data_IF_435384758804
#
_entry.id   IF_435384758804
#
_cell.length_a   1.000
_cell.length_b   1.000
_cell.length_c   1.000
_cell.angle_alpha   90.00
_cell.angle_beta   90.00
_cell.angle_gamma   90.00
#
_symmetry.space_group_name_H-M   'P 1'
#
loop_
_entity.id
_entity.type
_entity.pdbx_description
1 polymer ?
#
# COMPACT_ATOMS: atom_id res chain seq x y z
N UNK A 1 35.25 -30.52 61.60
CA UNK A 1 34.10 -30.36 61.31
C UNK A 1 33.74 -30.81 59.69
N UNK A 2 33.01 -31.93 59.26
CA UNK A 2 33.05 -32.38 58.02
C UNK A 2 31.73 -31.19 57.51
N UNK A 3 32.44 -30.59 56.47
CA UNK A 3 31.44 -29.64 55.52
C UNK A 3 30.98 -30.86 54.87
N UNK A 4 29.24 -31.06 54.68
CA UNK A 4 29.02 -31.92 53.82
C UNK A 4 28.71 -31.43 52.28
N UNK A 5 29.21 -32.16 51.63
CA UNK A 5 29.09 -32.30 50.36
C UNK A 5 27.61 -31.87 49.42
N UNK A 6 26.82 -32.00 49.90
CA UNK A 6 25.34 -31.83 49.81
C UNK A 6 24.68 -30.37 49.78
N UNK A 7 25.48 -29.54 51.09
CA UNK A 7 24.89 -28.48 50.72
C UNK A 7 25.12 -27.20 49.89
N UNK A 8 26.16 -27.44 49.11
CA UNK A 8 26.46 -26.58 48.21
C UNK A 8 26.01 -26.69 46.41
N UNK A 9 25.23 -27.76 46.20
CA UNK A 9 24.26 -28.21 45.02
C UNK A 9 22.89 -27.54 45.24
N UNK A 10 22.69 -27.66 46.09
CA UNK A 10 21.27 -27.03 46.56
C UNK A 10 21.04 -25.66 46.38
N UNK A 11 22.43 -24.66 46.55
CA UNK A 11 22.39 -23.35 46.72
C UNK A 11 22.49 -23.12 44.92
N UNK A 12 23.41 -23.26 44.50
CA UNK A 12 23.24 -23.21 42.85
C UNK A 12 22.32 -23.41 41.85
N UNK A 13 21.56 -24.26 42.28
CA UNK A 13 20.41 -24.86 41.61
C UNK A 13 19.14 -23.51 41.78
N UNK A 14 19.17 -23.14 42.81
CA UNK A 14 18.03 -22.40 43.63
C UNK A 14 18.65 -20.79 42.52
N UNK A 15 19.36 -20.60 42.71
CA UNK A 15 20.02 -19.13 42.07
C UNK A 15 19.71 -19.02 40.52
N UNK A 16 20.27 -20.64 39.83
CA UNK A 16 19.86 -20.43 38.30
C UNK A 16 18.53 -20.60 37.99
N UNK A 17 17.31 -21.39 38.88
CA UNK A 17 16.30 -21.28 38.78
C UNK A 17 15.57 -20.01 39.57
N UNK A 18 15.42 -19.25 40.13
CA UNK A 18 15.14 -17.93 40.09
C UNK A 18 15.44 -16.69 39.26
N UNK A 19 16.69 -16.85 38.52
CA UNK A 19 17.14 -16.26 37.36
C UNK A 19 16.64 -16.57 35.82
N UNK A 20 16.23 -17.72 35.52
CA UNK A 20 15.18 -17.94 34.60
C UNK A 20 13.76 -17.99 34.67
N UNK A 21 13.44 -18.02 36.20
CA UNK A 21 11.94 -17.41 36.38
C UNK A 21 12.23 -15.68 36.39
N UNK A 22 12.92 -14.96 36.73
CA UNK A 22 13.20 -13.50 36.78
C UNK A 22 12.96 -13.07 34.81
N UNK A 23 13.96 -14.13 34.33
CA UNK A 23 13.56 -13.99 32.68
C UNK A 23 12.22 -14.38 32.24
N UNK A 24 12.05 -15.26 32.66
CA UNK A 24 10.82 -15.69 31.97
C UNK A 24 9.19 -14.41 32.91
N UNK A 25 9.35 -13.98 33.77
CA UNK A 25 8.53 -12.97 34.65
C UNK A 25 9.02 -11.83 33.53
N UNK A 26 10.16 -10.89 33.16
CA UNK A 26 9.98 -9.80 32.36
C UNK A 26 9.39 -10.20 30.83
N UNK A 27 9.52 -11.70 30.40
CA UNK A 27 9.00 -12.16 29.08
C UNK A 27 7.20 -12.08 29.11
N UNK A 28 6.92 -12.51 30.85
CA UNK A 28 5.16 -12.24 30.59
C UNK A 28 4.76 -11.06 31.37
N UNK A 29 5.71 -9.80 31.18
CA UNK A 29 5.47 -8.73 31.56
C UNK A 29 5.93 -7.72 30.13
N UNK A 30 5.40 -8.64 29.25
CA UNK A 30 5.30 -7.90 28.13
C UNK A 30 3.58 -8.12 27.33
N UNK A 31 3.30 -7.52 27.27
CA UNK A 31 1.69 -7.13 26.88
C UNK A 31 2.05 -8.23 25.52
N UNK A 32 0.67 -8.94 25.67
CA UNK A 32 0.83 -10.24 24.43
C UNK A 32 1.06 -9.57 23.19
N UNK A 33 2.29 -10.30 22.15
CA UNK A 33 2.73 -9.92 21.37
C UNK A 33 1.68 -9.69 20.28
N UNK A 34 1.04 -8.75 19.57
CA UNK A 34 0.22 -8.51 18.48
C UNK A 34 0.44 -9.30 17.14
N UNK A 35 1.66 -10.02 16.88
CA UNK A 35 2.02 -10.68 15.74
C UNK A 35 2.18 -12.13 16.20
N UNK A 36 2.53 -12.74 15.49
CA UNK A 36 2.86 -14.40 14.94
C UNK A 36 3.58 -14.25 13.85
N UNK A 37 4.64 -15.37 14.10
CA UNK A 37 6.06 -15.76 12.77
C UNK A 37 5.55 -16.68 12.82
N UNK A 38 5.18 -17.21 11.75
CA UNK A 38 5.61 -18.40 10.79
C UNK A 38 7.10 -19.52 10.44
N UNK A 39 7.67 -18.57 10.19
CA UNK A 39 8.79 -18.24 9.58
C UNK A 39 9.66 -17.48 11.15
N UNK A 40 11.05 -17.96 10.91
CA UNK A 40 12.28 -17.25 12.04
C UNK A 40 11.57 -15.79 11.32
N UNK A 41 12.20 -15.08 10.00
CA UNK A 41 11.92 -14.22 9.58
C UNK A 41 12.96 -13.70 9.81
N UNK A 42 13.47 -12.48 10.27
CA UNK A 42 14.26 -11.04 10.58
C UNK A 42 14.38 -11.41 12.37
N UNK A 43 13.94 -12.02 12.90
CA UNK A 43 13.69 -11.99 14.31
C UNK A 43 12.70 -11.55 15.14
N UNK A 44 12.62 -11.53 16.58
CA UNK A 44 11.29 -10.79 17.37
C UNK A 44 11.64 -9.05 16.84
N UNK A 45 10.56 -8.57 17.14
CA UNK A 45 11.06 -7.21 17.46
C UNK A 45 11.31 -6.56 18.45
N UNK A 46 12.54 -5.21 18.64
CA UNK A 46 13.38 -4.89 19.03
C UNK A 46 12.06 -3.41 19.52
N UNK A 47 11.76 -3.38 20.87
CA UNK A 47 11.15 -1.88 21.30
C UNK A 47 11.75 -0.81 21.32
N UNK A 48 11.70 0.33 20.09
CA UNK A 48 12.09 1.41 19.80
C UNK A 48 12.41 2.68 21.07
N UNK A 49 13.09 2.81 21.43
CA UNK A 49 13.38 3.95 22.38
C UNK A 49 12.64 5.04 21.72
N UNK A 50 13.10 5.77 20.87
CA UNK A 50 11.98 7.03 20.08
C UNK A 50 10.31 6.69 20.21
N UNK A 51 10.13 5.57 20.16
CA UNK A 51 8.54 4.84 19.76
C UNK A 51 7.94 5.35 18.77
N UNK A 52 8.65 5.51 17.99
CA UNK A 52 8.43 5.70 16.06
C UNK A 52 7.90 4.52 15.28
N UNK A 53 8.75 3.45 15.52
CA UNK A 53 8.97 1.97 14.40
C UNK A 53 9.63 1.19 15.51
N UNK A 54 8.82 0.30 15.95
CA UNK A 54 9.77 -1.33 16.51
C UNK A 54 10.01 -2.02 14.81
N UNK A 55 11.70 -2.40 15.28
CA UNK A 55 12.07 -3.55 13.90
C UNK A 55 12.84 -4.39 14.54
N UNK A 56 13.10 -5.24 14.08
CA UNK A 56 14.02 -6.56 14.39
C UNK A 56 15.82 -6.12 14.40
N UNK A 57 16.39 -6.65 15.31
CA UNK A 57 17.76 -6.24 15.57
C UNK A 57 18.54 -6.06 14.12
N UNK A 58 19.22 -5.05 13.83
CA UNK A 58 20.15 -5.03 13.46
C UNK A 58 19.34 -3.86 11.55
N UNK A 59 18.17 -3.60 12.03
CA UNK A 59 17.74 -2.58 11.26
C UNK A 59 17.25 -0.95 12.03
N UNK A 60 17.34 -0.14 10.98
CA UNK A 60 17.65 1.16 11.55
C UNK A 60 16.80 1.61 10.60
N UNK A 61 16.29 2.92 10.78
CA UNK A 61 15.19 3.69 10.29
C UNK A 61 15.79 5.69 10.36
N UNK A 62 15.13 6.38 8.92
CA UNK A 62 15.12 7.63 9.32
C UNK A 62 14.04 8.38 8.95
N UNK A 63 13.53 9.13 10.04
CA UNK A 63 12.84 10.14 9.31
C UNK A 63 13.00 11.19 8.27
N UNK A 64 12.32 10.89 6.58
CA UNK A 64 12.94 11.28 6.20
C UNK A 64 11.83 12.64 4.95
N UNK A 65 11.24 13.00 5.87
CA UNK A 65 9.91 13.40 5.09
C UNK A 65 8.77 13.46 6.15
N UNK A 66 7.72 14.56 6.80
CA UNK A 66 6.88 14.71 7.45
C UNK A 66 6.19 15.55 7.46
N UNK A 67 5.16 15.37 7.55
CA UNK A 67 3.24 16.29 6.94
C UNK A 67 3.48 17.28 7.77
N UNK A 68 2.92 18.79 7.40
CA UNK A 68 3.65 19.95 7.74
C UNK A 68 4.87 20.53 7.95
N UNK A 69 6.22 20.12 7.32
CA UNK A 69 7.19 20.54 6.92
C UNK A 69 7.01 21.28 5.64
N UNK A 70 7.50 22.46 5.91
CA UNK A 70 7.87 23.26 4.63
C UNK A 70 8.62 22.51 3.24
N UNK A 71 7.88 22.42 2.16
CA UNK A 71 8.45 22.04 1.04
C UNK A 71 9.65 23.32 0.05
N UNK A 72 10.28 22.99 -0.80
CA UNK A 72 11.15 23.68 -1.56
C UNK A 72 10.63 24.62 -2.21
N UNK A 73 9.41 24.23 -2.77
CA UNK A 73 8.22 25.26 -3.10
C UNK A 73 7.05 26.26 -2.63
N UNK A 74 7.38 26.03 -1.03
CA UNK A 74 6.62 27.03 -0.09
C UNK A 74 5.49 26.23 0.63
N UNK A 75 5.32 25.59 0.23
CA UNK A 75 3.78 24.74 0.38
C UNK A 75 4.10 23.50 1.66
N UNK A 76 2.80 22.98 2.05
CA UNK A 76 3.33 22.15 2.79
C UNK A 76 3.44 20.86 2.72
N UNK A 77 4.17 20.03 3.28
CA UNK A 77 3.90 18.32 3.04
C UNK A 77 2.42 18.27 3.48
N UNK A 78 1.79 17.37 2.61
CA UNK A 78 0.44 17.27 2.79
C UNK A 78 0.26 16.20 4.07
N UNK A 79 -0.65 15.80 4.55
CA UNK A 79 -1.35 14.36 5.36
C UNK A 79 -1.39 13.61 4.67
N UNK A 80 -1.22 12.36 5.50
CA UNK A 80 -1.76 11.21 5.05
C UNK A 80 -1.12 10.96 3.57
N UNK A 81 0.33 10.75 4.17
CA UNK A 81 1.18 10.16 3.08
C UNK A 81 0.58 8.46 2.88
N UNK A 82 0.49 8.02 1.42
CA UNK A 82 0.09 6.90 1.00
C UNK A 82 1.03 6.21 0.02
N UNK A 83 0.63 5.56 -0.88
CA UNK A 83 1.20 4.74 -2.07
C UNK A 83 2.13 5.79 -2.14
N UNK A 84 3.79 4.91 -2.80
CA UNK A 84 4.52 5.79 -3.26
C UNK A 84 5.42 4.63 -4.56
N UNK A 85 5.59 5.82 -5.58
CA UNK A 85 7.35 4.95 -6.62
C UNK A 85 8.13 5.36 -6.21
N UNK A 86 9.20 4.95 -6.13
CA UNK A 86 10.88 4.81 -5.71
C UNK A 86 11.44 5.36 -7.00
N UNK A 87 11.96 5.95 -8.06
CA UNK A 87 12.68 6.05 -9.21
C UNK A 87 14.12 6.20 -9.34
N UNK A 88 15.11 5.84 -10.18
CA UNK A 88 16.22 5.87 -10.02
C UNK A 88 16.58 7.68 -10.63
N UNK A 89 17.72 8.60 -10.11
CA UNK A 89 17.71 9.77 -11.29
C UNK A 89 18.94 9.68 -11.36
N UNK A 90 20.01 8.85 -10.78
CA UNK A 90 20.97 8.55 -11.11
C UNK A 90 21.98 9.47 -10.28
N UNK A 91 23.16 9.04 -10.28
CA UNK A 91 24.34 9.74 -9.25
C UNK A 91 24.22 9.84 -7.57
N UNK A 92 23.02 8.20 -7.47
CA UNK A 92 22.62 7.58 -6.20
C UNK A 92 21.73 8.87 -5.74
N UNK A 93 20.75 9.17 -6.96
CA UNK A 93 19.42 10.12 -6.12
C UNK A 93 17.94 9.33 -6.74
N UNK A 94 17.30 9.12 -5.79
CA UNK A 94 16.05 8.67 -6.06
C UNK A 94 14.92 9.84 -6.42
N UNK A 95 14.09 9.93 -7.19
CA UNK A 95 13.05 10.05 -6.95
C UNK A 95 11.49 9.66 -5.92
N UNK A 96 11.15 9.92 -5.14
CA UNK A 96 9.86 9.63 -4.17
C UNK A 96 8.89 10.16 -4.96
N UNK A 97 8.05 9.74 -5.46
CA UNK A 97 6.41 10.02 -5.63
C UNK A 97 5.95 9.50 -4.72
N UNK A 98 4.77 10.17 -4.10
CA UNK A 98 3.99 10.09 -2.98
C UNK A 98 2.48 10.44 -2.69
N UNK A 99 1.59 9.05 -3.15
CA UNK A 99 0.59 10.04 -2.46
C UNK A 99 0.02 10.40 -1.43
N UNK A 100 -0.77 11.63 -1.22
CA UNK A 100 -1.48 12.06 -0.46
C UNK A 100 -3.10 11.76 -0.10
N UNK A 101 -3.23 10.89 0.95
CA UNK A 101 -5.05 9.80 0.56
C UNK A 101 -5.76 11.24 1.18
N UNK A 102 -5.47 12.35 1.02
CA UNK A 102 -6.83 13.79 1.61
C UNK A 102 -7.73 13.49 0.82
N UNK A 103 -9.13 12.76 1.40
CA UNK A 103 -10.33 12.90 1.17
C UNK A 103 -11.14 14.49 1.03
N UNK A 104 -11.49 15.43 -0.10
CA UNK A 104 -11.96 16.36 -0.22
C UNK A 104 -13.03 16.74 0.50
N UNK A 105 -14.05 15.65 0.66
CA UNK A 105 -15.13 16.10 1.47
C UNK A 105 -15.12 15.87 3.11
N UNK A 106 -14.01 15.41 3.90
CA UNK A 106 -13.41 15.66 5.12
C UNK A 106 -13.13 16.57 5.11
N UNK A 107 -13.81 17.65 6.49
CA UNK A 107 -13.68 18.47 7.00
C UNK A 107 -11.85 18.30 7.86
N UNK A 108 -11.42 17.33 8.43
CA UNK A 108 -9.99 17.37 8.81
C UNK A 108 -9.22 17.38 7.73
N UNK A 109 -9.71 16.78 6.85
CA UNK A 109 -7.86 16.46 5.62
C UNK A 109 -7.76 17.86 4.58
N UNK A 110 -9.58 18.65 4.49
CA UNK A 110 -9.36 19.61 3.87
C UNK A 110 -8.38 20.77 4.68
N UNK A 111 -7.91 20.62 5.85
CA UNK A 111 -6.91 21.26 6.22
C UNK A 111 -5.54 20.67 6.67
N UNK A 112 -5.68 19.58 6.05
CA UNK A 112 -4.10 18.34 6.12
C UNK A 112 -3.78 18.44 4.53
N UNK A 113 -4.12 19.72 3.76
CA UNK A 113 -3.81 19.81 2.33
C UNK A 113 -2.30 20.52 2.43
N UNK A 114 -1.97 21.18 0.70
CA UNK A 114 -0.61 21.81 1.42
C UNK A 114 -0.63 23.26 1.29
N UNK A 115 -1.96 23.63 1.36
CA UNK A 115 -2.24 25.00 2.03
C UNK A 115 -1.69 24.97 3.54
N UNK A 116 -1.89 23.90 4.53
CA UNK A 116 -1.74 24.10 5.81
C UNK A 116 -2.96 24.47 6.48
N UNK A 117 -3.03 24.61 7.69
CA UNK A 117 -3.67 23.99 8.61
C UNK A 117 -4.78 25.09 8.56
N UNK A 118 -4.55 26.31 8.30
CA UNK A 118 -5.53 27.59 8.34
C UNK A 118 -5.07 27.79 6.96
N UNK A 119 -4.78 26.99 5.73
CA UNK A 119 -4.90 27.25 4.55
C UNK A 119 -4.41 28.88 4.24
N UNK A 120 -3.42 29.51 4.87
CA UNK A 120 -2.20 30.29 4.84
C UNK A 120 -1.06 29.98 3.66
N UNK A 121 -0.71 28.80 2.82
CA UNK A 121 -0.25 29.25 1.95
C UNK A 121 -0.70 28.64 0.75
N UNK A 122 -2.33 28.59 0.52
CA UNK A 122 -3.04 27.78 -0.87
C UNK A 122 -3.11 29.00 -1.73
N UNK A 123 -3.08 30.16 -1.33
CA UNK A 123 -2.61 30.97 -2.62
C UNK A 123 -1.25 31.21 -2.94
N UNK A 124 0.08 30.47 -2.77
CA UNK A 124 0.87 30.00 -3.38
C UNK A 124 0.61 28.60 -4.51
N UNK A 125 -0.75 28.10 -4.55
CA UNK A 125 -1.03 27.55 -5.62
C UNK A 125 -2.07 28.04 -6.59
N UNK A 126 -1.26 27.75 -7.96
CA UNK A 126 -2.36 28.13 -8.77
C UNK A 126 -3.85 27.48 -9.35
N UNK A 127 -5.08 27.33 -8.69
CA UNK A 127 -5.94 26.56 -8.77
C UNK A 127 -6.11 25.84 -10.09
N UNK A 128 -5.90 26.92 -11.20
CA UNK A 128 -6.02 26.37 -12.58
C UNK A 128 -5.01 25.45 -12.78
N UNK A 129 -3.78 25.01 -12.24
CA UNK A 129 -3.53 24.18 -12.57
C UNK A 129 -3.28 22.68 -11.76
N UNK A 130 -4.55 22.43 -10.72
CA UNK A 130 -5.01 21.41 -10.57
C UNK A 130 -5.68 20.65 -11.08
N UNK A 131 -6.53 19.64 -11.00
CA UNK A 131 -7.33 18.71 -11.54
C UNK A 131 -8.67 19.70 -11.48
N UNK A 132 -8.90 19.90 -9.81
CA UNK A 132 -10.29 20.40 -9.71
C UNK A 132 -10.39 21.39 -8.25
N UNK A 133 -11.64 22.30 -7.73
CA UNK A 133 -11.55 23.14 -7.26
C UNK A 133 -12.75 22.68 -6.30
N UNK A 134 -12.48 23.02 -5.01
CA UNK A 134 -13.96 23.06 -4.23
C UNK A 134 -14.82 24.12 -5.27
N UNK A 135 -16.68 23.77 -4.68
CA UNK A 135 -17.31 25.10 -4.94
C UNK A 135 -16.94 26.73 -4.96
N UNK A 136 -15.85 26.99 -3.46
CA UNK A 136 -15.36 28.26 -3.44
C UNK A 136 -13.85 28.80 -3.99
N UNK A 137 -13.56 27.67 -4.83
CA UNK A 137 -12.77 27.82 -5.89
C UNK A 137 -10.58 27.46 -5.24
N UNK A 138 -10.98 27.04 -4.48
CA UNK A 138 -9.63 25.91 -3.55
C UNK A 138 -9.35 24.92 -4.35
N UNK A 139 -8.44 24.75 -4.55
CA UNK A 139 -7.75 23.52 -5.00
C UNK A 139 -8.24 22.16 -3.79
N UNK A 140 -8.44 21.43 -4.32
CA UNK A 140 -8.68 19.94 -3.62
C UNK A 140 -7.20 19.31 -2.82
N UNK A 141 -7.31 18.75 -1.45
CA UNK A 141 -6.10 18.77 -0.54
C UNK A 141 -5.49 17.31 -1.08
N UNK A 142 -5.55 16.89 -2.04
CA UNK A 142 -5.29 15.30 -2.48
C UNK A 142 -3.79 15.75 -3.67
N UNK A 143 -3.56 14.79 -4.15
CA UNK A 143 -2.58 15.04 -5.13
C UNK A 143 -1.52 14.03 -4.70
N UNK A 144 0.19 14.49 -5.03
CA UNK A 144 1.27 13.95 -4.99
C UNK A 144 1.99 14.76 -4.70
N UNK A 145 3.35 14.17 -3.88
CA UNK A 145 4.43 15.37 -3.88
C UNK A 145 5.89 14.10 -4.84
N UNK A 146 6.54 15.00 -4.77
CA UNK A 146 7.67 14.41 -5.12
C UNK A 146 8.70 14.34 -4.17
N UNK A 147 9.44 13.71 -3.77
CA UNK A 147 11.02 13.86 -2.78
C UNK A 147 12.01 13.27 -3.65
N UNK A 148 13.32 14.03 -3.43
CA UNK A 148 14.61 13.87 -3.97
C UNK A 148 15.06 13.56 -2.88
N UNK A 149 15.72 12.00 -3.08
CA UNK A 149 16.66 11.11 -1.73
C UNK A 149 18.02 11.21 -2.35
N UNK A 150 19.12 11.53 -1.94
CA UNK A 150 20.01 11.05 -2.05
C UNK A 150 20.54 9.68 -1.51
N UNK A 151 20.70 8.60 -1.75
CA UNK A 151 21.05 7.13 -0.83
C UNK A 151 22.42 7.57 -0.32
N UNK A 152 23.48 8.06 -1.07
CA UNK A 152 24.86 7.70 -0.36
C UNK A 152 24.86 8.89 0.94
N UNK A 153 24.43 10.27 0.74
CA UNK A 153 24.36 11.45 1.76
C UNK A 153 23.73 11.21 3.03
N UNK A 154 22.60 10.41 2.51
CA UNK A 154 21.23 10.01 3.26
C UNK A 154 20.25 11.53 3.85
N UNK A 155 20.47 11.77 2.37
CA UNK A 155 19.48 13.40 3.10
C UNK A 155 18.95 13.52 1.72
N UNK A 156 17.30 13.85 2.65
CA UNK A 156 16.30 14.46 0.92
C UNK A 156 16.93 16.02 1.02
N UNK A 157 17.11 16.09 -0.75
CA UNK A 157 17.81 17.52 -0.97
C UNK A 157 16.49 18.00 -1.59
N UNK A 158 15.35 17.85 -1.81
CA UNK A 158 13.97 18.73 -2.11
C UNK A 158 12.90 18.21 -1.88
N UNK A 159 12.21 18.80 -1.73
CA UNK A 159 10.57 18.20 -1.83
C UNK A 159 9.48 19.33 -2.49
N UNK A 160 8.54 18.80 -3.35
CA UNK A 160 7.38 19.41 -4.32
C UNK A 160 6.61 19.66 -4.11
N UNK A 161 5.90 19.92 -4.68
CA UNK A 161 4.11 19.05 -4.98
C UNK A 161 4.07 19.09 -6.18
N UNK A 162 3.54 17.72 -6.52
CA UNK A 162 3.85 17.28 -8.24
C UNK A 162 2.28 16.82 -8.78
N UNK A 163 0.91 16.74 -8.45
CA UNK A 163 0.18 16.96 -8.81
C UNK A 163 -0.80 17.35 -8.19
N UNK A 164 -1.68 18.38 -7.48
CA UNK A 164 -2.55 19.07 -7.11
C UNK A 164 -4.43 19.04 -7.76
N UNK A 165 -4.91 19.38 -6.94
CA UNK A 165 -6.71 19.38 -7.24
C UNK A 165 -7.30 17.88 -7.18
N UNK A 166 -6.64 16.41 -6.83
CA UNK A 166 -7.29 15.42 -6.73
C UNK A 166 -7.68 15.25 -6.06
N UNK A 167 -8.76 13.88 -5.35
CA UNK A 167 -9.09 13.56 -3.77
C UNK A 167 -8.49 12.10 -3.97
N UNK A 168 -8.61 12.00 -2.23
CA UNK A 168 -8.18 10.71 -1.56
C UNK A 168 -7.52 9.75 -2.51
N UNK A 169 -6.04 10.26 -3.13
CA UNK A 169 -4.83 9.59 -3.74
C UNK A 169 -4.84 8.71 -2.74
N UNK A 170 -4.83 7.41 -3.35
CA UNK A 170 -5.04 6.21 -2.19
C UNK A 170 -3.24 5.91 -2.89
N UNK A 171 -3.22 4.51 -3.35
CA UNK A 171 -1.77 3.60 -3.71
C UNK A 171 -1.68 3.92 -5.24
N UNK A 172 -1.10 3.47 -6.44
CA UNK A 172 -0.65 3.57 -6.99
C UNK A 172 -0.26 2.37 -8.05
N UNK A 173 0.70 3.04 -8.72
CA UNK A 173 1.41 1.95 -9.23
C UNK A 173 2.81 2.91 -10.16
N UNK A 174 4.30 1.95 -10.63
CA UNK A 174 5.18 2.46 -11.62
C UNK A 174 4.92 1.68 -13.04
N UNK A 175 5.11 3.01 -13.86
CA UNK A 175 5.14 2.97 -15.03
C UNK A 175 6.66 2.10 -15.82
N UNK A 176 6.41 1.17 -16.86
CA UNK A 176 7.93 0.86 -16.98
C UNK A 176 8.67 2.11 -17.61
N UNK A 177 8.24 3.45 -17.98
CA UNK A 177 8.51 4.48 -18.16
C UNK A 177 8.69 5.66 -17.46
N UNK A 178 9.25 5.30 -16.09
CA UNK A 178 9.40 6.00 -15.20
C UNK A 178 8.47 7.59 -15.03
N UNK A 179 7.45 6.96 -14.74
CA UNK A 179 6.28 7.76 -14.19
C UNK A 179 5.54 7.14 -13.10
N UNK A 180 4.81 7.44 -11.85
CA UNK A 180 3.63 6.86 -11.01
C UNK A 180 2.17 7.43 -11.51
N UNK A 181 1.61 6.11 -11.65
CA UNK A 181 0.37 6.51 -11.68
C UNK A 181 -0.29 6.38 -10.38
N UNK A 182 -0.86 7.44 -9.95
CA UNK A 182 -1.33 7.62 -8.66
C UNK A 182 -2.88 7.61 -9.15
N UNK A 183 -3.97 6.83 -8.21
CA UNK A 183 -5.41 6.25 -7.85
C UNK A 183 -6.14 7.07 -7.17
N UNK A 184 -7.14 7.37 -7.43
CA UNK A 184 -8.21 8.55 -6.62
C UNK A 184 -9.05 7.14 -6.15
N UNK A 185 -9.28 7.13 -4.61
CA UNK A 185 -9.90 6.04 -4.61
C UNK A 185 -11.38 7.19 -4.16
N UNK A 186 -12.19 7.14 -4.96
CA UNK A 186 -13.17 7.98 -4.25
C UNK A 186 -14.31 7.92 -5.75
N UNK A 187 -15.74 8.29 -5.92
CA UNK A 187 -16.47 7.81 -7.10
C UNK A 187 -17.97 9.30 -6.80
N UNK A 188 -16.45 10.53 -5.77
CA UNK A 188 -17.16 11.79 -5.59
C UNK A 188 -17.72 12.47 -7.01
N UNK A 189 -19.15 13.30 -7.11
CA UNK A 189 -19.68 14.30 -8.24
C UNK A 189 -19.59 15.43 -7.64
N UNK A 190 -19.91 16.29 -9.22
CA UNK A 190 -20.28 17.86 -8.13
C UNK A 190 -22.16 17.49 -7.70
N UNK A 191 -22.38 16.54 -7.51
CA UNK A 191 -23.91 16.44 -7.74
C UNK A 191 -24.27 16.00 -5.87
N UNK A 192 -23.03 14.96 -5.80
CA UNK A 192 -23.41 14.61 -3.78
C UNK A 192 -22.14 15.10 -3.26
N UNK A 193 -21.15 15.82 -4.12
CA UNK A 193 -19.81 16.62 -3.25
C UNK A 193 -19.48 17.98 -3.74
N UNK A 194 -18.80 18.41 -2.86
CA UNK A 194 -18.25 19.62 -2.99
C UNK A 194 -17.04 19.87 -3.83
N UNK A 195 -17.54 19.45 -5.16
CA UNK A 195 -16.31 19.21 -6.09
C UNK A 195 -16.88 19.95 -7.31
N UNK A 196 -16.33 19.78 -8.45
CA UNK A 196 -17.07 20.62 -9.44
C UNK A 196 -16.73 19.91 -10.86
N UNK A 197 -16.05 18.86 -10.55
CA UNK A 197 -15.66 17.46 -11.92
C UNK A 197 -16.12 16.10 -11.25
N UNK A 198 -16.14 15.13 -11.79
CA UNK A 198 -16.12 14.22 -11.26
C UNK A 198 -14.93 13.49 -10.91
N UNK A 199 -14.80 12.86 -9.67
CA UNK A 199 -13.39 12.18 -9.40
C UNK A 199 -13.72 10.37 -9.40
N UNK A 200 -12.28 9.77 -9.57
CA UNK A 200 -12.67 8.51 -9.25
C UNK A 200 -11.52 8.06 -10.39
N UNK A 201 -10.64 9.05 -10.84
CA UNK A 201 -9.82 8.55 -12.01
C UNK A 201 -8.41 8.63 -11.73
N UNK A 202 -7.45 7.34 -12.52
CA UNK A 202 -6.19 7.10 -12.62
C UNK A 202 -5.34 8.70 -13.12
N UNK A 203 -4.56 9.25 -12.53
CA UNK A 203 -3.29 10.23 -13.19
C UNK A 203 -2.01 9.86 -13.17
N UNK A 204 -1.28 10.21 -14.28
CA UNK A 204 0.02 10.07 -14.56
C UNK A 204 1.29 11.36 -14.05
N UNK A 205 2.27 11.02 -13.12
CA UNK A 205 2.99 11.76 -12.62
C UNK A 205 4.59 11.35 -12.56
N UNK A 206 5.37 11.77 -13.81
CA UNK A 206 6.73 11.55 -14.06
C UNK A 206 7.61 11.88 -13.04
N UNK A 207 8.12 10.68 -12.31
CA UNK A 207 9.19 11.03 -11.48
C UNK A 207 10.68 12.23 -11.63
N UNK A 208 10.59 12.42 -12.77
CA UNK A 208 11.55 13.45 -13.09
C UNK A 208 10.81 14.97 -13.32
N UNK A 209 9.51 15.12 -12.80
CA UNK A 209 8.92 16.27 -13.23
C UNK A 209 9.25 17.04 -12.05
N UNK A 210 10.17 18.27 -12.18
CA UNK A 210 10.27 18.96 -10.92
C UNK A 210 9.69 19.87 -10.56
N UNK A 211 8.32 19.84 -10.56
CA UNK A 211 6.97 20.67 -10.19
C UNK A 211 5.76 19.94 -10.74
N UNK A 212 4.29 20.80 -10.26
CA UNK A 212 3.69 20.31 -10.67
C UNK A 212 3.12 20.18 -12.21
N UNK A 213 2.48 19.01 -12.40
CA UNK A 213 2.45 18.00 -13.90
C UNK A 213 1.12 18.69 -13.97
N UNK A 214 0.67 18.79 -15.52
CA UNK A 214 -0.93 18.76 -16.05
C UNK A 214 -1.76 17.56 -15.51
N UNK A 215 -3.07 17.86 -14.99
CA UNK A 215 -3.55 17.02 -14.30
C UNK A 215 -4.70 16.39 -14.91
N UNK A 216 -3.91 15.39 -16.38
CA UNK A 216 -4.77 14.78 -17.11
C UNK A 216 -5.89 13.49 -16.38
N UNK A 217 -6.70 13.12 -16.23
CA UNK A 217 -7.55 12.13 -15.91
C UNK A 217 -6.88 11.01 -16.99
N UNK A 218 -7.02 9.79 -16.58
CA UNK A 218 -6.95 8.56 -17.57
C UNK A 218 -8.17 7.71 -17.44
N UNK A 219 -9.22 8.71 -18.32
CA UNK A 219 -10.47 8.22 -18.23
C UNK A 219 -10.95 6.64 -18.57
N UNK A 220 -10.50 6.31 -19.62
CA UNK A 220 -10.70 5.09 -20.19
C UNK A 220 -10.22 4.32 -19.86
N UNK A 221 -9.79 4.20 -18.24
CA UNK A 221 -9.33 3.18 -17.50
C UNK A 221 -10.32 3.19 -16.45
N UNK A 222 -11.40 3.33 -16.78
CA UNK A 222 -12.72 3.58 -15.82
C UNK A 222 -12.53 4.58 -14.56
N UNK A 223 -13.97 4.74 -14.31
CA UNK A 223 -14.13 5.10 -12.88
C UNK A 223 -14.75 4.54 -11.41
N UNK A 224 -14.06 4.55 -10.38
CA UNK A 224 -14.91 3.80 -9.61
C UNK A 224 -13.44 4.33 -8.52
N UNK A 225 -13.84 3.70 -7.13
CA UNK A 225 -12.78 3.77 -6.05
C UNK A 225 -11.33 2.76 -6.21
N UNK A 226 -10.44 2.89 -7.29
CA UNK A 226 -9.17 3.02 -7.73
C UNK A 226 -8.62 2.61 -6.55
N UNK A 227 -7.65 2.07 -5.61
CA UNK A 227 -7.08 1.68 -5.02
C UNK A 227 -5.32 1.53 -5.55
N UNK A 228 -4.87 0.65 -6.49
CA UNK A 228 -3.53 0.57 -6.73
C UNK A 228 -3.68 0.42 -8.37
N UNK A 229 -2.56 0.19 -8.99
CA UNK A 229 -2.17 -0.62 -10.54
C UNK A 229 -1.11 -1.24 -10.55
N UNK A 230 -0.84 -1.73 -11.95
CA UNK A 230 0.25 -2.29 -11.81
C UNK A 230 0.55 -3.05 -13.66
N UNK A 231 1.30 -2.45 -14.20
CA UNK A 231 1.81 -2.83 -15.22
C UNK A 231 2.18 -4.19 -15.65
N UNK A 232 2.05 -4.92 -16.95
CA UNK A 232 2.85 -5.98 -17.43
C UNK A 232 3.85 -5.38 -18.83
N UNK A 233 5.17 -4.93 -18.31
CA UNK A 233 6.33 -4.31 -19.27
C UNK A 233 6.68 -5.05 -20.32
N UNK A 234 5.81 -6.53 -20.27
CA UNK A 234 5.96 -7.10 -21.87
C UNK A 234 4.85 -7.02 -22.87
N UNK A 235 3.56 -6.45 -22.16
CA UNK A 235 2.48 -6.23 -22.98
C UNK A 235 2.28 -4.87 -23.25
N UNK A 236 2.54 -4.01 -22.50
CA UNK A 236 1.82 -2.85 -21.41
C UNK A 236 0.41 -2.68 -20.76
N UNK A 237 -0.38 -3.73 -20.93
CA UNK A 237 -1.44 -4.23 -20.32
C UNK A 237 -1.39 -3.56 -18.62
N UNK A 238 -2.35 -2.71 -18.00
CA UNK A 238 -2.47 -2.37 -16.44
C UNK A 238 -3.48 -2.90 -15.82
N UNK A 239 -3.54 -3.10 -14.53
CA UNK A 239 -4.13 -4.17 -13.76
C UNK A 239 -4.64 -3.41 -12.39
N UNK A 240 -5.55 -3.35 -12.21
CA UNK A 240 -6.32 -2.37 -12.11
C UNK A 240 -7.36 -2.78 -10.95
N UNK A 241 -7.05 -2.77 -9.08
CA UNK A 241 -7.63 -2.71 -7.86
C UNK A 241 -8.74 -1.41 -7.50
N UNK A 242 -10.02 -2.25 -7.05
CA UNK A 242 -10.99 -1.97 -6.45
C UNK A 242 -11.97 -1.92 -5.24
N UNK A 243 -11.24 -0.90 -4.68
CA UNK A 243 -11.87 -0.71 -2.53
C UNK A 243 -12.94 -1.04 -2.44
N UNK A 244 -13.99 -2.03 -2.87
CA UNK A 244 -15.17 -1.95 -2.53
C UNK A 244 -15.34 -3.52 -2.04
N UNK A 245 -16.68 -3.86 -1.22
CA UNK A 245 -16.43 -4.92 -0.42
C UNK A 245 -17.04 -5.83 -1.80
N UNK A 246 -18.04 -5.35 -2.59
CA UNK A 246 -18.20 -5.98 -3.99
C UNK A 246 -17.22 -5.12 -5.04
N UNK A 247 -15.94 -5.59 -5.01
CA UNK A 247 -15.02 -4.91 -6.17
C UNK A 247 -15.08 -5.56 -6.68
N UNK A 248 -14.64 -5.50 -7.87
CA UNK A 248 -13.98 -6.39 -9.35
C UNK A 248 -12.39 -6.08 -9.15
N UNK A 249 -11.72 -6.78 -9.91
CA UNK A 249 -10.35 -7.06 -10.54
C UNK A 249 -10.45 -6.50 -12.00
N UNK A 250 -9.63 -5.93 -12.58
CA UNK A 250 -10.04 -5.20 -13.81
C UNK A 250 -8.30 -5.26 -14.80
N UNK A 251 -8.75 -5.61 -15.91
CA UNK A 251 -7.42 -4.92 -16.49
C UNK A 251 -7.61 -4.15 -17.75
N UNK A 252 -6.99 -3.36 -17.94
CA UNK A 252 -6.96 -2.36 -19.18
C UNK A 252 -5.95 -2.15 -20.50
N UNK A 253 -6.36 -2.82 -21.92
CA UNK A 253 -5.61 -2.92 -22.75
C UNK A 253 -5.36 -1.30 -23.74
N UNK A 254 -4.54 -0.87 -23.51
CA UNK A 254 -4.20 0.40 -24.03
C UNK A 254 -4.41 0.14 -25.76
N UNK A 255 -4.44 1.56 -26.49
CA UNK A 255 -4.90 1.66 -27.68
C UNK A 255 -3.47 1.59 -28.24
N UNK A 256 -2.28 2.50 -27.93
CA UNK A 256 -0.77 2.44 -27.72
C UNK A 256 -0.20 1.86 -26.38
N UNK A 257 0.25 0.82 -26.09
CA UNK A 257 1.26 0.29 -25.29
C UNK A 257 2.13 1.63 -24.80
N UNK A 258 2.30 2.13 -23.36
CA UNK A 258 3.05 3.45 -23.09
C UNK A 258 2.19 4.81 -22.94
N UNK A 259 1.19 4.31 -24.00
CA UNK A 259 0.39 6.38 -24.09
C UNK A 259 -1.17 6.27 -23.73
N UNK A 260 -1.31 5.73 -22.16
CA UNK A 260 -2.55 5.79 -21.33
C UNK A 260 -3.59 6.46 -21.85
N UNK A 261 -3.49 7.72 -22.25
CA UNK A 261 -4.38 8.81 -22.32
C UNK A 261 -4.60 8.91 -23.65
N UNK A 262 -4.48 8.14 -24.61
CA UNK A 262 -4.63 7.54 -25.83
C UNK A 262 -6.70 6.52 -25.57
N UNK A 263 -6.68 6.06 -24.85
CA UNK A 263 -7.35 5.23 -24.43
C UNK A 263 -7.50 3.69 -24.56
N UNK A 264 -8.45 3.09 -24.18
CA UNK A 264 -8.12 1.64 -24.73
C UNK A 264 -9.69 0.79 -24.26
N UNK A 265 -9.38 -0.36 -23.94
CA UNK A 265 -10.61 -1.22 -23.81
C UNK A 265 -10.19 -1.50 -21.84
N UNK A 266 -11.52 -1.22 -20.74
CA UNK A 266 -11.12 -1.50 -19.98
C UNK A 266 -12.17 -3.29 -19.74
N UNK A 267 -11.90 -4.05 -19.39
CA UNK A 267 -12.08 -5.52 -18.58
C UNK A 267 -11.99 -5.70 -17.26
N UNK A 268 -12.93 -6.65 -16.96
CA UNK A 268 -13.35 -7.05 -15.67
C UNK A 268 -12.76 -8.80 -15.46
N UNK A 269 -11.88 -9.24 -14.56
CA UNK A 269 -11.49 -10.59 -14.58
C UNK A 269 -12.95 -11.76 -14.17
N UNK A 270 -13.12 -12.52 -15.15
CA UNK A 270 -14.09 -13.92 -14.66
C UNK A 270 -13.30 -15.14 -14.34
N UNK A 271 -13.85 -16.00 -13.92
CA UNK A 271 -13.56 -17.26 -14.17
C UNK A 271 -14.21 -18.02 -14.94
N UNK A 272 -13.41 -18.84 -15.57
CA UNK A 272 -13.53 -19.41 -16.93
C UNK A 272 -14.37 -20.68 -16.49
N UNK A 273 -15.91 -20.76 -16.72
CA UNK A 273 -16.68 -21.64 -16.74
C UNK A 273 -17.59 -21.55 -15.35
N UNK A 274 -17.45 -20.32 -14.49
CA UNK A 274 -18.24 -19.89 -13.19
C UNK A 274 -18.51 -18.47 -13.31
N UNK A 275 -18.87 -18.03 -14.13
CA UNK A 275 -19.67 -16.62 -14.43
C UNK A 275 -20.26 -16.20 -12.83
N UNK A 276 -19.66 -15.17 -12.58
CA UNK A 276 -20.39 -14.19 -11.42
C UNK A 276 -19.70 -14.59 -10.04
N UNK A 277 -18.73 -15.54 -9.88
CA UNK A 277 -18.01 -16.17 -8.66
C UNK A 277 -17.46 -15.52 -8.10
N UNK A 278 -18.19 -15.27 -6.60
CA UNK A 278 -17.70 -15.12 -5.17
C UNK A 278 -16.40 -15.30 -4.48
N UNK A 279 -15.15 -14.69 -5.00
CA UNK A 279 -13.87 -15.44 -4.31
C UNK A 279 -13.53 -14.65 -3.26
N UNK A 280 -14.26 -14.30 -2.63
CA UNK A 280 -14.14 -13.38 -0.78
C UNK A 280 -13.91 -14.77 0.19
N UNK A 281 -14.70 -16.06 -0.62
CA UNK A 281 -14.90 -17.15 0.81
C UNK A 281 -15.55 -16.53 2.29
N UNK A 282 -16.06 -15.72 2.05
CA UNK A 282 -16.95 -14.96 3.39
C UNK A 282 -18.04 -15.68 3.99
N UNK A 283 -18.98 -16.18 3.08
CA UNK A 283 -20.09 -17.02 3.49
C UNK A 283 -19.94 -18.22 2.96
N UNK A 284 -19.45 -18.93 1.56
CA UNK A 284 -19.33 -20.09 1.24
C UNK A 284 -17.62 -20.05 0.81
N UNK A 285 -17.38 -21.42 0.70
CA UNK A 285 -15.65 -21.54 0.54
C UNK A 285 -15.81 -22.02 -0.67
N UNK A 286 -15.11 -21.10 -1.73
CA UNK A 286 -15.05 -20.88 -3.17
C UNK A 286 -13.83 -21.51 -3.94
N UNK A 287 -13.04 -21.27 -2.94
CA UNK A 287 -11.54 -22.18 -3.13
C UNK A 287 -10.75 -22.16 -2.51
N UNK A 288 -9.92 -23.04 -2.13
CA UNK A 288 -8.91 -23.13 -0.86
C UNK A 288 -7.40 -22.36 -1.22
N UNK A 289 -6.35 -22.67 -0.48
CA UNK A 289 -5.14 -21.57 -0.11
C UNK A 289 -4.24 -22.63 -1.05
N UNK A 290 -3.62 -22.08 -2.41
CA UNK A 290 -3.39 -22.69 -3.31
C UNK A 290 -3.59 -23.54 -4.55
N UNK A 291 -4.94 -23.40 -4.34
CA UNK A 291 -5.62 -23.37 -5.67
C UNK A 291 -5.72 -22.28 -6.97
N UNK A 292 -5.67 -22.94 -7.87
CA UNK A 292 -5.68 -22.72 -8.97
C UNK A 292 -7.03 -22.31 -10.01
N UNK A 293 -7.62 -20.83 -10.63
CA UNK A 293 -8.57 -21.14 -11.41
C UNK A 293 -8.27 -20.34 -12.79
N UNK A 294 -8.65 -21.29 -14.04
CA UNK A 294 -8.40 -20.20 -14.78
C UNK A 294 -9.33 -18.74 -15.05
N UNK A 295 -8.66 -17.89 -15.75
CA UNK A 295 -9.36 -16.82 -15.78
C UNK A 295 -9.69 -16.08 -17.69
N UNK A 296 -11.20 -15.61 -17.20
CA UNK A 296 -11.34 -15.22 -18.72
C UNK A 296 -11.54 -13.69 -18.42
N UNK A 297 -11.75 -12.76 -19.40
CA UNK A 297 -12.16 -11.27 -19.44
C UNK A 297 -12.97 -10.98 -19.81
N UNK A 298 -13.97 -10.14 -19.64
CA UNK A 298 -15.27 -9.65 -19.82
C UNK A 298 -15.18 -7.99 -20.28
N UNK A 299 -14.91 -7.63 -21.41
CA UNK A 299 -15.18 -5.95 -21.83
C UNK A 299 -16.14 -5.65 -21.12
N UNK A 300 -15.72 -4.16 -20.60
CA UNK A 300 -17.02 -3.86 -20.18
C UNK A 300 -17.21 -2.07 -20.82
N UNK A 301 -18.04 -1.58 -20.95
CA UNK A 301 -18.66 -0.74 -21.41
C UNK A 301 -19.49 0.64 -20.53
N UNK A 302 -19.15 1.89 -21.08
CA UNK A 302 -19.46 3.36 -20.20
C UNK A 302 -18.56 3.34 -18.74
N UNK A 303 -17.36 3.32 -19.16
CA UNK A 303 -16.20 3.20 -17.98
C UNK A 303 -15.67 4.42 -17.16
N UNK A 304 -16.46 5.65 -17.98
CA UNK A 304 -16.50 6.30 -17.09
C UNK A 304 -17.97 6.33 -16.20
N UNK A 305 -18.51 5.69 -16.04
CA UNK A 305 -18.96 4.94 -14.94
C UNK A 305 -20.20 6.10 -14.22
N UNK A 306 -20.79 6.78 -14.95
CA UNK A 306 -21.73 8.22 -14.04
C UNK A 306 -22.43 8.10 -13.21
N UNK A 307 -23.57 6.85 -13.16
CA UNK A 307 -23.97 6.06 -11.87
C UNK A 307 -23.05 5.32 -10.68
N UNK A 308 -22.35 5.32 -10.93
CA UNK A 308 -21.25 4.73 -9.85
C UNK A 308 -21.98 3.00 -9.75
N UNK A 309 -21.83 2.63 -10.89
CA UNK A 309 -22.58 1.15 -10.99
C UNK A 309 -21.57 -0.06 -12.04
N UNK A 310 -20.85 0.50 -11.81
CA UNK A 310 -19.76 -0.46 -13.19
C UNK A 310 -19.00 -1.70 -12.62
N UNK A 311 -18.72 -1.98 -11.45
CA UNK A 311 -18.86 -3.14 -10.87
C UNK A 311 -19.90 -4.33 -10.82
N UNK A 312 -21.27 -3.33 -10.29
CA UNK A 312 -22.19 -3.93 -10.33
C UNK A 312 -22.87 -4.57 -11.63
N UNK A 313 -22.70 -3.98 -13.13
CA UNK A 313 -22.89 -4.36 -14.12
C UNK A 313 -22.23 -5.56 -14.27
N UNK A 314 -20.13 -5.19 -14.33
CA UNK A 314 -19.48 -5.78 -14.67
C UNK A 314 -19.89 -7.44 -13.45
N UNK A 315 -20.22 -7.14 -12.48
CA UNK A 315 -20.43 -8.60 -11.82
C UNK A 315 -21.71 -9.52 -12.40
N UNK A 316 -22.78 -8.75 -12.74
CA UNK A 316 -23.88 -9.21 -13.43
C UNK A 316 -23.74 -9.85 -14.79
N UNK A 317 -22.52 -9.16 -15.59
CA UNK A 317 -22.39 -9.93 -17.15
C UNK A 317 -21.46 -10.74 -16.81
N UNK A 318 -21.23 -11.35 -15.18
CA UNK A 318 -20.29 -12.32 -14.99
C UNK A 318 -18.69 -12.07 -14.23
N UNK A 319 -18.57 -10.73 -14.12
CA UNK A 319 -17.13 -10.76 -13.38
C UNK A 319 -17.02 -11.19 -12.24
N UNK A 320 -16.01 -11.51 -11.43
CA UNK A 320 -15.60 -12.23 -10.46
C UNK A 320 -15.50 -11.20 -9.29
N UNK A 321 -16.48 -11.38 -7.86
CA UNK A 321 -15.69 -10.58 -6.55
C UNK A 321 -14.65 -10.80 -6.23
N UNK A 322 -14.25 -9.35 -5.80
CA UNK A 322 -12.94 -9.44 -5.03
C UNK A 322 -13.52 -8.29 -4.04
N UNK A 323 -12.87 -9.04 -2.77
CA UNK A 323 -13.58 -8.50 -1.41
C UNK A 323 -12.53 -7.12 -1.12
N UNK A 324 -12.40 -6.00 -1.08
CA UNK A 324 -11.89 -4.45 -0.85
C UNK A 324 -10.04 -5.28 -2.18
N UNK A 325 -10.39 -5.34 -3.24
CA UNK A 325 -9.36 -5.33 -4.09
C UNK A 325 -8.60 -4.33 -3.45
N UNK A 326 -7.50 -4.42 -3.03
CA UNK A 326 -6.56 -3.41 -2.74
C UNK A 326 -4.80 -2.89 -3.32
N UNK A 327 -3.94 -2.91 -2.79
CA UNK A 327 -2.40 -3.08 -3.23
C UNK A 327 -2.22 -4.26 -3.87
N UNK A 328 -1.79 -3.98 -5.58
CA UNK A 328 -1.16 -5.18 -6.94
C UNK A 328 0.43 -4.35 -6.90
N UNK A 329 0.68 -5.66 -7.17
CA UNK A 329 2.01 -5.63 -7.55
C UNK A 329 2.66 -6.21 -8.55
N UNK A 330 3.99 -6.04 -9.51
CA UNK A 330 4.05 -6.84 -10.68
C UNK A 330 5.03 -7.57 -10.35
N UNK A 331 5.16 -8.94 -10.19
CA UNK A 331 6.77 -9.44 -9.59
C UNK A 331 7.72 -10.18 -11.03
N UNK A 332 7.77 -11.07 -11.03
CA UNK A 332 8.91 -11.46 -12.79
C UNK A 332 7.41 -12.57 -13.53
N UNK A 333 6.77 -11.88 -14.60
CA UNK A 333 6.15 -12.48 -15.31
C UNK A 333 4.44 -12.77 -14.63
N UNK A 334 4.21 -12.00 -13.46
CA UNK A 334 2.85 -12.48 -12.28
C UNK A 334 2.90 -11.16 -11.38
N UNK A 335 1.43 -11.16 -10.90
CA UNK A 335 1.42 -10.24 -10.22
C UNK A 335 1.07 -10.51 -9.19
N UNK A 336 0.99 -10.42 -7.78
CA UNK A 336 0.11 -10.03 -6.90
C UNK A 336 -1.12 -9.13 -6.22
N UNK A 337 -1.95 -9.31 -5.66
CA UNK A 337 -3.19 -8.27 -4.96
C UNK A 337 -3.73 -8.63 -3.69
N UNK A 338 -3.55 -7.86 -2.89
CA UNK A 338 -4.58 -8.22 -1.73
C UNK A 338 -5.86 -8.21 -1.94
N UNK A 339 -6.81 -8.78 -1.38
CA UNK A 339 -8.04 -8.79 -1.27
C UNK A 339 -8.50 -8.49 0.16
N UNK A 340 -8.38 -7.30 0.98
CA UNK A 340 -7.72 -7.11 2.37
C UNK A 340 -8.92 -7.57 3.57
N UNK A 341 -9.97 -7.58 3.30
CA UNK A 341 -10.90 -8.06 3.76
C UNK A 341 -11.24 -9.89 3.59
N UNK A 342 -10.74 -10.21 2.44
CA UNK A 342 -11.04 -11.69 2.04
C UNK A 342 -10.81 -12.71 3.29
N UNK A 343 -11.37 -13.90 2.83
CA UNK A 343 -11.68 -15.27 3.95
C UNK A 343 -12.80 -15.08 4.27
N UNK A 344 -12.88 -16.10 5.85
CA UNK A 344 -13.82 -16.25 6.61
C UNK A 344 -13.58 -15.36 7.67
N UNK A 345 -12.58 -15.12 7.70
CA UNK A 345 -12.22 -14.34 9.29
C UNK A 345 -12.54 -12.78 8.32
N UNK A 346 -12.17 -12.77 7.45
CA UNK A 346 -12.43 -11.31 6.92
C UNK A 346 -11.14 -10.13 7.31
N UNK A 347 -10.04 -10.68 7.10
CA UNK A 347 -8.72 -10.36 7.70
C UNK A 347 -7.82 -10.88 6.22
N UNK A 348 -8.15 -10.66 5.44
CA UNK A 348 -7.75 -10.59 4.47
C UNK A 348 -6.64 -11.84 3.38
N UNK A 349 -6.39 -11.92 2.49
CA UNK A 349 -6.26 -12.57 1.11
C UNK A 349 -5.11 -11.84 0.31
N UNK A 350 -4.11 -13.21 -0.07
CA UNK A 350 -2.99 -12.49 -1.14
C UNK A 350 -2.98 -13.50 -2.20
N UNK A 351 -3.86 -12.63 -3.45
CA UNK A 351 -4.28 -13.65 -5.03
C UNK A 351 -2.75 -13.31 -5.81
N UNK A 352 -2.56 -14.37 -6.77
CA UNK A 352 -1.59 -14.45 -7.53
C UNK A 352 -2.10 -14.55 -8.76
N UNK A 353 -2.09 -13.86 -9.42
CA UNK A 353 -2.05 -13.71 -11.02
C UNK A 353 -1.40 -14.21 -11.77
N UNK A 354 -0.99 -15.13 -13.34
CA UNK A 354 -0.10 -15.25 -14.15
C UNK A 354 -0.74 -15.01 -15.07
N UNK A 355 -0.43 -14.14 -15.53
CA UNK A 355 -1.10 -14.03 -17.29
C UNK A 355 -1.22 -14.95 -18.52
N UNK A 356 -1.35 -15.70 -19.37
CA UNK A 356 -1.43 -16.27 -20.71
C UNK A 356 -1.22 -15.74 -21.69
N UNK A 357 -0.06 -15.04 -22.20
CA UNK A 357 -0.02 -14.32 -23.46
C UNK A 357 -0.86 -12.95 -23.15
N UNK A 358 -1.40 -12.53 -24.34
CA UNK A 358 -2.73 -11.63 -24.21
C UNK A 358 -4.40 -12.07 -23.46
N UNK A 359 -4.25 -13.00 -23.87
CA UNK A 359 -6.14 -13.54 -23.02
C UNK A 359 -5.92 -14.73 -22.32
N UNK A 360 -6.81 -13.92 -21.31
CA UNK A 360 -6.91 -15.14 -20.39
C UNK A 360 -5.39 -15.08 -19.46
N UNK A 361 -5.41 -16.22 -18.24
CA UNK A 361 -4.34 -16.43 -17.12
C UNK A 361 -4.54 -17.28 -16.38
N UNK A 362 -4.00 -17.34 -15.39
CA UNK A 362 -4.63 -18.13 -13.80
C UNK A 362 -4.70 -17.37 -13.02
N UNK A 363 -5.16 -17.63 -12.21
CA UNK A 363 -5.22 -17.33 -10.24
C UNK A 363 -5.46 -18.14 -9.51
N UNK A 364 -4.40 -17.73 -8.60
CA UNK A 364 -4.22 -18.58 -7.23
C UNK A 364 -4.59 -17.35 -5.94
N UNK A 365 -5.22 -18.30 -5.37
CA UNK A 365 -5.15 -18.22 -3.64
C UNK A 365 -4.41 -18.09 -2.87
N UNK A 366 -3.27 -17.37 -3.09
CA UNK A 366 -2.05 -18.04 -2.70
C UNK A 366 -1.49 -18.09 -1.51
N UNK A 367 -2.37 -16.60 -0.78
CA UNK A 367 -2.44 -17.07 0.68
C UNK A 367 -3.73 -16.34 1.65
N UNK A 368 -4.40 -16.87 2.70
CA UNK A 368 -5.60 -16.52 3.48
C UNK A 368 -5.15 -16.14 5.03
N UNK A 369 -5.56 -15.61 5.60
CA UNK A 369 -5.31 -15.15 6.88
C UNK A 369 -5.60 -16.12 7.71
N UNK A 370 -5.69 -17.21 8.68
CA UNK A 370 -5.96 -17.94 9.45
C UNK A 370 -5.88 -17.50 11.00
N UNK A 371 -5.52 -16.25 11.24
CA UNK A 371 -5.32 -16.00 12.66
C UNK A 371 -5.18 -14.62 12.02
N UNK A 372 -5.44 -13.68 12.87
CA UNK A 372 -5.33 -11.66 13.15
C UNK A 372 -3.70 -11.79 13.19
N UNK A 373 -2.71 -12.10 14.05
CA UNK A 373 -1.27 -12.04 14.16
C UNK A 373 -0.52 -12.47 13.45
N UNK A 374 -1.13 -13.09 12.73
CA UNK A 374 -0.28 -13.91 11.30
C UNK A 374 -0.45 -12.41 10.38
N UNK A 375 -1.27 -12.33 10.12
CA UNK A 375 -1.87 -11.19 8.76
C UNK A 375 -3.31 -10.75 9.36
N UNK A 376 -3.25 -9.27 9.27
CA UNK A 376 -4.50 -8.66 9.33
C UNK A 376 -4.85 -7.32 8.28
N UNK A 377 -5.74 -7.65 7.54
CA UNK A 377 -6.24 -6.20 6.61
C UNK A 377 -5.29 -6.15 5.60
N UNK A 378 -4.19 -6.97 5.33
CA UNK A 378 -2.81 -6.64 4.47
C UNK A 378 -3.41 -5.84 3.27
N UNK A 379 -3.04 -4.82 2.99
CA UNK A 379 -3.53 -4.11 2.33
C UNK A 379 -2.09 -3.62 1.42
N UNK A 380 -1.39 -2.38 1.33
CA UNK A 380 -0.46 -2.04 0.31
C UNK A 380 0.37 -3.30 0.04
N UNK A 381 0.85 -3.76 -1.32
CA UNK A 381 2.33 -4.89 -1.42
C UNK A 381 3.68 -4.70 -2.44
N UNK A 382 4.73 -4.85 -2.10
CA UNK A 382 5.64 -5.16 -3.16
C UNK A 382 6.20 -6.16 -3.10
N UNK A 383 6.93 -6.40 -4.21
CA UNK A 383 7.52 -7.88 -4.69
C UNK A 383 8.81 -6.86 -4.20
N UNK A 384 9.73 -7.72 -3.11
CA UNK A 384 11.66 -7.57 -2.83
C UNK A 384 11.95 -7.94 -3.49
N UNK A 385 12.98 -7.41 -3.90
CA UNK A 385 14.25 -7.84 -4.32
C UNK A 385 14.63 -9.57 -4.34
N UNK A 386 14.71 -10.18 -3.88
CA UNK A 386 14.65 -11.21 -3.34
C UNK A 386 13.62 -12.48 -3.49
N UNK A 387 12.23 -11.55 -3.87
CA UNK A 387 11.18 -12.70 -4.26
C UNK A 387 10.05 -13.07 -3.30
N UNK A 388 9.93 -12.06 -2.09
CA UNK A 388 9.18 -12.03 -1.06
C UNK A 388 8.08 -10.66 -1.47
N UNK A 389 6.94 -11.03 -0.56
CA UNK A 389 6.45 -10.27 -0.68
C UNK A 389 6.64 -9.28 0.85
N UNK A 390 6.41 -7.83 0.50
CA UNK A 390 6.56 -7.03 1.32
C UNK A 390 4.85 -6.27 1.46
N UNK A 391 4.55 -6.30 3.07
CA UNK A 391 2.85 -6.25 3.06
C UNK A 391 2.69 -5.06 3.90
N UNK A 392 1.71 -4.27 3.51
CA UNK A 392 1.20 -3.37 4.87
C UNK A 392 -0.02 -3.51 5.19
N UNK A 393 -0.01 -3.43 6.73
CA UNK A 393 -1.70 -3.85 7.44
C UNK A 393 -1.88 -2.88 7.73
N UNK A 394 -3.46 -2.37 7.40
CA UNK A 394 -4.35 -1.20 8.00
C UNK A 394 -5.51 -1.75 8.55
N UNK A 395 -5.39 -2.08 9.64
CA UNK A 395 -6.38 -2.40 10.91
C UNK A 395 -6.90 -1.19 11.68
N UNK A 396 -7.63 -0.49 11.39
CA UNK A 396 -8.17 0.08 12.55
C UNK A 396 -8.70 -0.16 14.20
N UNK A 397 -8.05 -0.46 14.29
CA UNK A 397 -8.34 -1.17 15.82
C UNK A 397 -7.35 -0.80 17.06
N UNK A 398 -8.07 -0.53 18.12
CA UNK A 398 -6.90 -0.49 19.56
C UNK A 398 -5.95 -1.40 20.32
N UNK A 399 -6.92 -2.30 19.75
CA UNK A 399 -6.11 -3.66 20.47
C UNK A 399 -4.75 -4.62 20.14
N UNK A 400 -5.36 -4.50 18.03
CA UNK A 400 -4.30 -5.09 17.52
C UNK A 400 -3.86 -4.27 16.79
N UNK A 401 -2.10 -4.09 17.35
CA UNK A 401 -1.45 -3.14 15.84
C UNK A 401 -1.40 -3.39 14.52
N UNK A 402 -0.96 -2.66 13.89
CA UNK A 402 -0.77 -2.25 12.55
C UNK A 402 0.75 -3.08 12.15
N UNK A 403 1.08 -4.54 11.41
CA UNK A 403 2.64 -4.26 10.96
C UNK A 403 2.71 -3.83 9.34
N UNK A 404 4.24 -3.91 9.63
CA UNK A 404 4.98 -4.24 7.66
C UNK A 404 4.78 -5.77 8.09
N UNK A 405 4.86 -6.68 7.17
CA UNK A 405 4.78 -7.67 7.22
C UNK A 405 5.25 -8.36 5.74
N UNK A 406 6.38 -9.37 5.93
CA UNK A 406 6.96 -10.07 5.00
C UNK A 406 6.57 -11.24 4.63
N UNK A 407 6.34 -11.97 3.58
CA UNK A 407 5.90 -13.49 3.15
C UNK A 407 6.58 -14.11 1.95
N UNK A 408 7.14 -15.29 2.12
CA UNK A 408 8.01 -15.86 1.75
C UNK A 408 7.12 -16.45 0.60
N UNK A 409 8.30 -16.40 -0.61
CA UNK A 409 7.80 -17.13 -1.79
C UNK A 409 6.70 -18.74 -1.76
N UNK A 410 6.58 -19.22 -0.58
CA UNK A 410 5.47 -20.28 -0.49
C UNK A 410 4.55 -19.76 0.60
N UNK A 411 4.29 -18.67 0.61
CA UNK A 411 3.30 -18.13 1.24
C UNK A 411 2.92 -17.98 3.02
N UNK A 412 4.34 -18.75 3.50
CA UNK A 412 4.34 -18.16 4.99
C UNK A 412 4.88 -16.43 5.54
N UNK A 413 4.49 -16.24 6.77
CA UNK A 413 4.38 -14.73 7.45
C UNK A 413 4.75 -14.55 8.09
N UNK A 414 6.16 -13.66 8.47
CA UNK A 414 6.84 -12.87 9.78
C UNK A 414 6.48 -11.70 9.32
N UNK A 415 6.97 -11.15 10.81
CA UNK A 415 6.73 -9.49 11.07
C UNK A 415 8.03 -8.83 10.40
N UNK A 416 8.36 -7.83 10.11
CA UNK A 416 9.21 -6.85 9.69
C UNK A 416 9.38 -5.75 10.62
N UNK A 417 8.30 -4.46 10.97
CA UNK A 417 8.09 -3.74 11.74
C UNK A 417 6.78 -3.68 12.40
N UNK A 418 6.71 -2.69 13.72
CA UNK A 418 4.99 -2.48 14.34
C UNK A 418 5.45 -1.05 14.21
N UNK A 419 4.28 -0.66 14.01
CA UNK A 419 4.00 0.34 14.14
C UNK A 419 3.39 0.57 15.69
N UNK A 420 3.50 1.77 16.18
CA UNK A 420 3.67 2.06 17.58
C UNK A 420 3.15 3.44 18.51
N UNK A 421 3.01 4.17 16.78
CA UNK A 421 1.86 5.55 17.48
C UNK A 421 0.53 5.13 17.93
N UNK A 422 -0.01 5.83 18.75
CA UNK A 422 -1.00 5.52 20.11
C UNK A 422 -1.96 5.17 18.93
N UNK A 423 -2.18 6.24 18.23
CA UNK A 423 -3.17 6.56 16.86
C UNK A 423 -3.78 4.72 16.07
N UNK A 424 -2.30 4.05 15.93
CA UNK A 424 -2.28 3.04 15.28
C UNK A 424 -2.81 3.26 13.66
N UNK A 425 -2.20 3.96 13.44
CA UNK A 425 -2.52 4.44 11.74
C UNK A 425 -1.85 3.22 11.16
N UNK A 426 -2.55 3.02 9.70
CA UNK A 426 -1.92 2.35 9.08
C UNK A 426 -0.21 2.33 8.18
N UNK A 427 0.07 1.43 7.81
CA UNK A 427 1.28 1.66 7.06
C UNK A 427 1.04 1.45 5.50
N UNK A 428 1.70 2.33 4.96
CA UNK A 428 1.08 2.70 3.23
C UNK A 428 2.48 2.79 2.50
N UNK A 429 2.45 2.72 1.43
CA UNK A 429 3.52 2.68 0.33
C UNK A 429 4.93 2.22 0.25
N UNK A 430 4.82 1.47 1.33
CA UNK A 430 6.23 0.57 1.19
C UNK A 430 6.95 0.52 -0.56
N UNK A 431 8.46 0.95 -1.03
CA UNK A 431 8.97 0.58 -1.76
C UNK A 431 10.48 0.43 -1.70
N UNK A 432 11.16 -0.37 -2.16
CA UNK A 432 12.54 -0.21 -2.36
C UNK A 432 13.11 1.09 -3.41
N UNK A 433 14.63 1.32 -2.64
CA UNK A 433 14.91 1.52 -3.53
C UNK A 433 15.53 0.82 -4.51
N UNK A 434 16.12 0.98 -5.55
CA UNK A 434 16.28 0.39 -7.66
C UNK A 434 17.34 -0.53 -6.80
N UNK A 435 18.32 -0.33 -5.47
CA UNK A 435 19.38 -1.34 -5.98
C UNK A 435 18.94 -2.19 -3.99
N UNK A 436 17.79 -2.17 -4.13
CA UNK A 436 17.74 -2.86 -3.12
C UNK A 436 17.87 -2.68 -0.99
N UNK A 437 18.61 -1.49 -1.05
CA UNK A 437 19.28 -0.91 0.23
C UNK A 437 18.37 -0.82 1.14
N UNK A 438 17.15 -0.18 0.51
CA UNK A 438 16.40 0.79 1.45
C UNK A 438 15.36 0.67 1.26
N UNK A 439 14.17 -0.25 2.01
CA UNK A 439 12.94 0.39 2.10
C UNK A 439 12.25 1.58 2.49
N UNK A 440 11.69 2.22 1.62
CA UNK A 440 11.10 3.11 2.08
C UNK A 440 9.67 2.79 2.41
N UNK A 441 8.54 3.63 3.77
CA UNK A 441 7.63 3.46 3.97
C UNK A 441 7.16 4.39 4.39
N UNK A 442 5.55 4.85 4.80
CA UNK A 442 4.68 5.51 5.46
C UNK A 442 3.89 4.90 6.72
N UNK A 443 3.92 6.32 7.14
CA UNK A 443 2.92 5.70 8.52
C UNK A 443 1.59 7.32 7.98
N UNK A 444 0.63 6.91 8.17
CA UNK A 444 -0.56 7.74 7.75
C UNK A 444 -0.59 8.68 8.11
N UNK A 445 -1.17 8.75 9.37
CA UNK A 445 -1.03 9.78 10.33
C UNK A 445 -0.07 9.20 11.81
N UNK A 446 0.57 9.84 12.01
CA UNK A 446 0.47 11.73 11.85
C UNK A 446 1.52 11.82 10.88
N UNK A 447 2.15 10.84 9.48
CA UNK A 447 2.53 11.54 8.23
C UNK A 447 3.95 12.08 8.07
N UNK A 448 4.31 9.73 8.66
CA UNK A 448 5.84 10.54 8.29
C UNK A 448 5.75 9.40 7.45
N UNK A 449 7.12 9.30 6.53
CA UNK A 449 8.06 8.95 5.78
C UNK A 449 8.82 7.99 6.36
N UNK A 450 9.19 7.06 6.30
CA UNK A 450 10.34 6.29 6.64
C UNK A 450 11.54 6.14 5.88
N UNK A 451 12.80 6.02 5.91
CA UNK A 451 13.84 5.13 5.20
C UNK A 451 14.89 4.41 6.11
N UNK A 452 14.20 2.99 6.06
CA UNK A 452 14.43 1.67 7.07
C UNK A 452 15.78 1.10 5.81
N UNK A 453 16.73 0.61 6.86
CA UNK A 453 17.73 0.30 6.46
C UNK A 453 18.05 -1.06 7.46
N UNK A 454 18.59 -2.42 7.03
CA UNK A 454 18.95 -3.25 7.42
C UNK A 454 19.45 -4.58 6.64
N UNK A 455 19.54 -6.04 7.17
CA UNK A 455 20.34 -7.25 6.58
C UNK A 455 19.09 -7.46 5.77
N UNK A 456 18.48 -7.00 4.89
CA UNK A 456 17.82 -7.27 4.11
C UNK A 456 18.06 -8.73 3.34
N UNK A 457 19.02 -9.04 3.09
CA UNK A 457 19.21 -10.15 2.19
C UNK A 457 19.60 -11.60 3.22
N UNK A 458 19.40 -11.34 4.76
CA UNK A 458 19.56 -12.07 5.80
C UNK A 458 17.76 -13.31 6.40
N UNK A 459 17.00 -12.89 5.28
CA UNK A 459 15.73 -13.47 6.00
C UNK A 459 15.70 -14.87 6.10
N UNK A 460 15.66 -15.64 7.60
CA UNK A 460 15.39 -16.99 7.80
C UNK A 460 14.10 -17.48 7.42
N UNK A 461 14.24 -18.68 6.30
CA UNK A 461 12.50 -19.07 6.39
C UNK A 461 12.71 -20.58 6.90
#
# INVERSE_FOLDING_TARGET
MRLQRRDLLTGSAAALAFSGLARNVHAQAASEETYVNEVHGYGPLVRDPDRLLDLPGGFTYQVISQSGDTMDDGLFVPGQPDGMGCFDLGDGKVALVRNHELKGSSALHRNLGPGGFHQERIGLLDPARGYDTYKDGRALPGGTTTLVYDLQTRRTISQHLSLAGTSTNCCGGHTPWGSWLTCEETEQTPADADVTKPHGFVFEVPATASGLVDPVPLKAMGRFDHEAVCIDPRTGIVYLTEDKNDGLFYRFLPTTPGRLAQGGRLQAMAFKGKPGADTTNHDTREWAVGDWRDVVWIDLEDVESPNGDLRRRGHADGAALVARGEGIFWGDGELYMTATSGGPLRRGQILRYVPSARDGGRIQLFLESADERTMNMGDNLIVAPWGHLIVCEDNYSSDTRNHLKGVTPDGRVYVIGRNVFTGNSEFAGAVFSPDGAVLFVNIMYPGITFAIRGPWTSVRT
#
